data_IF_605050989842
#
_entry.id   IF_605050989842
#
_cell.length_a   1.000
_cell.length_b   1.000
_cell.length_c   1.000
_cell.angle_alpha   90.00
_cell.angle_beta   90.00
_cell.angle_gamma   90.00
#
_symmetry.space_group_name_H-M   'P 1'
#
loop_
_entity.id
_entity.type
_entity.pdbx_description
1 polymer ?
#
# COMPACT_ATOMS: atom_id res chain seq x y z
N UNK A 1 -12.66 14.03 -45.36
CA UNK A 1 -13.08 13.14 -44.07
C UNK A 1 -11.31 13.39 -43.56
N UNK A 2 -10.41 14.09 -43.26
CA UNK A 2 -9.03 14.21 -42.71
C UNK A 2 -9.16 12.81 -41.73
N UNK A 3 -10.22 12.59 -41.06
CA UNK A 3 -9.81 11.25 -40.17
C UNK A 3 -9.67 9.76 -40.93
N UNK A 4 -10.00 9.85 -42.53
CA UNK A 4 -10.00 8.42 -43.44
C UNK A 4 -8.18 8.63 -43.96
N UNK A 5 -7.62 9.78 -43.98
CA UNK A 5 -6.22 9.65 -44.57
C UNK A 5 -5.50 9.46 -43.88
N UNK A 6 -5.60 9.80 -42.34
CA UNK A 6 -4.40 9.58 -41.40
C UNK A 6 -5.26 8.11 -39.79
N UNK A 7 -5.89 8.12 -40.38
CA UNK A 7 -6.20 6.90 -39.42
C UNK A 7 -5.22 5.53 -39.36
N UNK A 8 -4.91 5.37 -40.70
CA UNK A 8 -2.97 4.45 -40.13
C UNK A 8 -2.15 4.84 -39.66
N UNK A 9 -1.67 6.20 -39.48
CA UNK A 9 -0.86 6.41 -38.53
C UNK A 9 -1.26 6.35 -37.36
N UNK A 10 -2.38 6.88 -37.07
CA UNK A 10 -2.99 7.44 -35.64
C UNK A 10 -3.13 5.87 -35.23
N UNK A 11 -3.45 4.80 -35.72
CA UNK A 11 -3.62 3.46 -34.95
C UNK A 11 -1.87 2.83 -34.57
N UNK A 12 -1.12 3.32 -35.59
CA UNK A 12 0.31 3.22 -35.28
C UNK A 12 0.62 3.47 -34.07
N UNK A 13 0.35 5.09 -34.17
CA UNK A 13 1.03 6.08 -32.35
C UNK A 13 0.20 5.28 -31.67
N UNK A 14 -1.66 4.96 -31.64
CA UNK A 14 -1.65 3.96 -30.85
C UNK A 14 -1.37 2.98 -29.82
N UNK A 15 -1.08 2.32 -30.83
CA UNK A 15 -0.47 0.81 -30.65
C UNK A 15 0.78 1.23 -29.57
N UNK A 16 0.83 2.27 -30.28
CA UNK A 16 2.75 2.43 -29.30
C UNK A 16 2.56 3.17 -28.00
N UNK A 17 1.50 4.02 -27.89
CA UNK A 17 1.25 4.40 -26.42
C UNK A 17 0.37 3.45 -25.76
N UNK A 18 -0.07 2.33 -26.48
CA UNK A 18 -0.67 1.21 -25.89
C UNK A 18 0.21 0.10 -25.18
N UNK A 19 1.36 0.12 -26.12
CA UNK A 19 2.24 -1.49 -25.59
C UNK A 19 2.74 -0.52 -24.17
N UNK A 20 2.96 0.50 -24.15
CA UNK A 20 3.44 0.94 -22.64
C UNK A 20 2.61 0.58 -21.71
N UNK A 21 1.21 0.51 -22.33
CA UNK A 21 0.09 0.22 -20.75
C UNK A 21 -0.25 -1.30 -21.09
N UNK A 22 0.22 -2.33 -20.59
CA UNK A 22 0.13 -3.46 -20.29
C UNK A 22 0.00 -3.62 -18.54
N UNK A 23 -1.27 -2.79 -18.54
CA UNK A 23 -2.13 -3.10 -16.93
C UNK A 23 -2.20 -4.26 -16.83
N UNK A 24 -0.87 -5.58 -16.53
CA UNK A 24 -1.73 -6.86 -16.30
C UNK A 24 -1.09 -6.90 -14.83
N UNK A 25 -1.59 -8.26 -14.29
CA UNK A 25 -0.72 -8.68 -13.10
C UNK A 25 0.70 -8.42 -12.93
N UNK A 26 1.34 -8.31 -11.79
CA UNK A 26 2.87 -8.01 -12.21
C UNK A 26 3.51 -9.46 -12.60
N UNK A 27 4.53 -9.68 -12.90
CA UNK A 27 5.60 -10.95 -13.34
C UNK A 27 5.43 -11.90 -12.40
N UNK A 28 5.41 -13.28 -12.37
CA UNK A 28 5.31 -14.11 -11.02
C UNK A 28 6.79 -14.30 -10.30
N UNK A 29 7.94 -13.60 -11.28
CA UNK A 29 9.32 -13.92 -10.43
C UNK A 29 8.92 -12.11 -9.91
N UNK A 30 8.55 -11.31 -10.17
CA UNK A 30 8.87 -10.02 -9.35
C UNK A 30 7.90 -10.14 -8.33
N UNK A 31 6.95 -10.46 -8.44
CA UNK A 31 5.98 -10.92 -6.99
C UNK A 31 5.91 -12.18 -6.33
N UNK A 32 7.19 -13.16 -6.69
CA UNK A 32 7.76 -13.80 -5.31
C UNK A 32 9.12 -12.89 -4.47
N UNK A 33 9.69 -12.22 -5.16
CA UNK A 33 10.78 -11.16 -4.79
C UNK A 33 10.22 -10.61 -3.73
N UNK A 34 8.96 -10.08 -3.94
CA UNK A 34 8.20 -8.93 -2.84
C UNK A 34 7.65 -9.93 -1.77
N UNK A 35 7.58 -10.65 -2.11
CA UNK A 35 6.77 -12.00 -1.27
C UNK A 35 7.83 -11.98 -0.13
N UNK A 36 8.79 -12.62 -0.63
CA UNK A 36 9.94 -12.96 0.26
C UNK A 36 10.23 -11.91 1.25
N UNK A 37 10.52 -10.48 0.72
CA UNK A 37 10.89 -9.47 1.37
C UNK A 37 9.43 -9.35 2.35
N UNK A 38 8.11 -9.30 2.06
CA UNK A 38 7.11 -8.82 2.75
C UNK A 38 7.11 -10.35 4.08
N UNK A 39 7.21 -11.53 3.86
CA UNK A 39 7.85 -12.47 4.90
C UNK A 39 8.33 -12.21 6.04
N UNK A 40 9.87 -12.06 5.58
CA UNK A 40 10.81 -11.42 6.25
C UNK A 40 10.23 -10.25 7.09
N UNK A 41 9.79 -9.11 6.37
CA UNK A 41 9.41 -7.90 7.24
C UNK A 41 7.76 -8.27 7.91
N UNK A 42 7.43 -9.27 7.89
CA UNK A 42 5.89 -9.09 8.07
C UNK A 42 5.59 -8.23 9.55
N UNK A 43 6.17 -8.22 10.41
CA UNK A 43 6.32 -7.95 11.68
C UNK A 43 5.38 -6.36 11.50
N UNK A 44 6.67 -5.50 10.62
CA UNK A 44 6.13 -3.94 10.23
C UNK A 44 6.99 -3.92 8.73
N UNK A 45 5.82 -4.14 7.84
CA UNK A 45 5.77 -4.16 6.36
C UNK A 45 6.15 -3.19 5.66
N UNK A 46 6.71 -2.31 6.24
CA UNK A 46 7.49 -0.40 5.59
C UNK A 46 8.43 -1.15 4.95
N UNK A 47 8.91 -0.89 3.96
CA UNK A 47 10.52 -0.81 2.87
C UNK A 47 10.61 0.15 3.17
N UNK A 48 11.69 0.69 3.32
CA UNK A 48 12.48 2.20 3.76
C UNK A 48 13.03 2.08 2.26
N UNK A 49 13.45 3.71 1.67
CA UNK A 49 13.79 3.90 -0.06
C UNK A 49 14.77 2.87 -0.02
N UNK A 50 15.55 2.44 0.71
CA UNK A 50 16.90 1.57 0.26
C UNK A 50 16.44 0.18 -0.48
N UNK A 51 15.32 -0.03 0.01
CA UNK A 51 15.24 -1.73 0.02
C UNK A 51 13.67 -1.23 -1.06
N UNK A 52 13.48 -0.35 -1.38
CA UNK A 52 12.58 -0.08 -2.31
C UNK A 52 13.20 -0.01 -3.77
N UNK A 53 14.60 0.45 -4.10
CA UNK A 53 15.54 0.91 -4.84
C UNK A 53 15.87 -0.76 -5.01
N UNK A 54 16.23 -1.29 -3.96
CA UNK A 54 16.47 -2.87 -4.15
C UNK A 54 15.85 -3.54 -4.90
N UNK A 55 14.77 -3.72 -4.44
CA UNK A 55 13.41 -4.36 -5.05
C UNK A 55 13.50 -3.78 -6.51
N UNK A 56 13.55 -2.56 -6.64
CA UNK A 56 13.04 -2.11 -7.82
C UNK A 56 14.14 -2.65 -9.30
N UNK A 57 15.63 -2.98 -8.33
CA UNK A 57 16.38 -3.36 -9.12
C UNK A 57 16.49 -4.95 -9.46
N UNK A 58 15.95 -5.80 -8.42
CA UNK A 58 15.86 -7.03 -8.56
C UNK A 58 14.65 -7.43 -9.28
N UNK A 59 13.37 -6.83 -9.24
CA UNK A 59 12.04 -7.43 -10.17
C UNK A 59 12.25 -6.66 -11.10
N UNK A 60 12.64 -5.33 -11.80
CA UNK A 60 12.51 -4.62 -12.93
C UNK A 60 11.32 -3.25 -12.66
N UNK A 61 10.63 -3.61 -12.28
CA UNK A 61 9.41 -2.90 -11.34
C UNK A 61 9.89 -1.12 -11.54
N UNK A 62 8.94 -0.57 -11.60
CA UNK A 62 8.89 0.89 -11.38
C UNK A 62 8.65 1.24 -9.83
N UNK A 63 9.08 1.90 -9.06
CA UNK A 63 9.14 2.27 -7.70
C UNK A 63 8.07 2.60 -7.15
N UNK A 64 7.41 2.97 -8.45
CA UNK A 64 5.49 3.25 -7.73
C UNK A 64 4.73 1.57 -7.71
N UNK A 65 5.23 1.03 -8.81
CA UNK A 65 4.30 -0.26 -8.48
C UNK A 65 4.94 -0.93 -7.35
N UNK A 66 6.22 -0.30 -6.90
CA UNK A 66 6.60 -1.21 -5.76
C UNK A 66 5.95 -0.94 -4.24
N UNK A 67 5.40 0.04 -4.19
CA UNK A 67 4.89 1.12 -3.27
C UNK A 67 3.28 0.83 -3.45
N UNK A 68 3.02 0.41 -4.75
CA UNK A 68 1.39 0.02 -4.84
C UNK A 68 1.19 -1.22 -4.31
N UNK A 69 2.13 -2.34 -4.46
CA UNK A 69 2.24 -3.50 -4.13
C UNK A 69 1.90 -3.59 -2.64
N UNK A 70 3.06 -2.88 -2.01
CA UNK A 70 3.32 -2.98 0.01
C UNK A 70 1.89 -2.23 0.02
N UNK A 71 1.14 -1.23 -0.27
CA UNK A 71 0.10 -0.92 0.05
C UNK A 71 -1.20 -1.50 0.02
N UNK A 72 -1.30 -2.37 -1.43
CA UNK A 72 -2.29 -3.65 -1.25
C UNK A 72 -2.06 -4.02 -0.73
N UNK A 73 -1.08 -4.50 -0.28
CA UNK A 73 -0.27 -6.15 0.56
C UNK A 73 -0.94 -6.27 1.81
N UNK A 74 -0.23 -4.45 2.24
CA UNK A 74 -0.58 -4.54 3.64
C UNK A 74 -2.31 -4.48 4.09
N UNK A 75 -3.10 -3.82 2.90
CA UNK A 75 -4.54 -3.26 2.91
C UNK A 75 -5.04 -4.80 3.00
N UNK A 76 -4.53 -5.97 2.54
CA UNK A 76 -5.74 -7.06 2.38
C UNK A 76 -4.70 -8.42 3.32
N UNK A 77 -3.76 -8.10 3.95
CA UNK A 77 -3.09 -9.18 4.30
C UNK A 77 -2.32 -9.11 5.72
N UNK A 78 -2.06 -7.73 5.95
CA UNK A 78 -1.33 -7.64 7.42
C UNK A 78 -2.35 -7.51 8.26
N UNK A 79 -2.37 -8.02 9.22
CA UNK A 79 -2.70 -8.03 10.87
C UNK A 79 -2.31 -8.14 11.90
N UNK A 80 -1.53 -6.64 11.92
CA UNK A 80 -0.76 -6.52 13.55
C UNK A 80 -1.33 -7.15 14.72
N UNK A 81 -0.33 -7.84 15.46
CA UNK A 81 -0.75 -8.45 16.81
C UNK A 81 -1.28 -7.60 17.92
N UNK A 82 -1.75 -8.21 18.60
CA UNK A 82 -2.36 -7.67 19.51
C UNK A 82 -0.79 -6.54 20.59
N UNK A 83 -0.03 -7.24 20.89
CA UNK A 83 0.93 -6.55 21.30
C UNK A 83 1.79 -5.20 20.37
N UNK A 84 1.61 -5.41 18.95
CA UNK A 84 1.54 -4.32 18.03
C UNK A 84 0.49 -3.23 18.00
N UNK A 85 -0.85 -3.76 18.64
CA UNK A 85 -1.54 -2.82 18.28
C UNK A 85 -1.75 -1.53 19.96
N UNK A 86 -1.05 -2.19 20.92
CA UNK A 86 -0.58 -1.77 22.33
C UNK A 86 0.74 -0.33 21.56
N UNK A 87 1.72 -0.86 21.33
CA UNK A 87 2.87 0.14 20.55
C UNK A 87 2.43 1.17 19.97
N UNK A 88 1.52 0.89 18.86
CA UNK A 88 1.05 2.10 18.15
C UNK A 88 0.10 2.77 18.79
N UNK A 89 -0.56 2.91 19.75
CA UNK A 89 -1.39 3.63 20.66
C UNK A 89 -0.35 4.38 21.78
N UNK A 90 0.82 3.98 22.00
CA UNK A 90 1.91 4.15 23.01
C UNK A 90 2.34 5.94 22.52
N UNK A 91 2.47 5.58 21.44
CA UNK A 91 2.71 7.35 20.40
C UNK A 91 2.27 8.59 20.81
N UNK A 92 1.05 8.27 20.93
CA UNK A 92 -0.13 8.97 21.64
C UNK A 92 -0.06 9.98 22.75
N UNK A 93 0.54 9.12 23.73
CA UNK A 93 -0.02 9.27 25.28
C UNK A 93 1.79 9.84 25.85
N UNK A 94 2.33 10.54 25.21
CA UNK A 94 3.42 10.97 25.82
C UNK A 94 3.17 12.55 26.48
N UNK A 95 2.87 12.95 27.42
CA UNK A 95 2.89 14.00 28.25
C UNK A 95 1.58 14.52 29.01
N UNK A 96 1.90 13.73 30.47
CA UNK A 96 1.16 14.46 31.23
C UNK A 96 0.24 13.20 32.60
N UNK A 97 1.21 12.89 33.47
CA UNK A 97 0.49 12.61 34.66
C UNK A 97 -0.84 13.34 34.90
N UNK A 98 -2.12 12.48 34.87
CA UNK A 98 -3.11 12.57 36.02
C UNK A 98 -4.17 11.59 36.14
N UNK A 99 -4.23 11.12 36.90
CA UNK A 99 -5.44 10.41 37.80
C UNK A 99 -6.56 10.12 37.17
N UNK A 100 -7.59 9.24 36.87
CA UNK A 100 -9.09 9.65 36.79
C UNK A 100 -9.60 10.21 36.13
N UNK A 101 -10.09 9.05 35.27
CA UNK A 101 -11.62 8.72 35.63
C UNK A 101 -12.49 7.98 34.62
N UNK A 102 -13.03 7.28 35.32
CA UNK A 102 -14.29 6.38 35.12
C UNK A 102 -15.21 6.10 33.82
N UNK A 103 -15.55 5.14 33.32
CA UNK A 103 -16.28 4.58 32.29
C UNK A 103 -17.57 5.13 32.68
N UNK A 104 -18.30 5.90 32.22
CA UNK A 104 -20.08 6.44 32.76
C UNK A 104 -20.67 5.36 30.95
N UNK A 105 -21.62 4.53 31.33
CA UNK A 105 -22.76 4.47 30.25
C UNK A 105 -23.82 4.87 30.57
N UNK A 106 -23.84 5.81 29.79
CA UNK A 106 -25.12 6.74 29.72
C UNK A 106 -26.16 6.08 29.14
N UNK A 107 -26.88 5.69 30.17
CA UNK A 107 -28.38 5.48 30.72
C UNK A 107 -29.14 6.15 31.36
N UNK A 108 -29.63 7.22 30.34
CA UNK A 108 -30.32 8.41 31.54
C UNK A 108 -32.18 8.63 30.70
N UNK A 109 -33.04 8.23 30.95
CA UNK A 109 -34.16 8.71 30.73
C UNK A 109 -34.40 9.51 32.10
N UNK A 110 -35.66 10.57 31.58
CA UNK A 110 -36.80 11.60 32.24
C UNK A 110 -36.46 13.08 31.95
N UNK A 111 -37.77 13.24 31.51
CA UNK A 111 -38.18 14.72 32.18
C UNK A 111 -37.86 15.99 32.20
N UNK A 112 -38.62 17.25 32.10
CA UNK A 112 -40.16 16.94 32.91
C UNK A 112 -41.24 16.97 31.09
#
# INVERSE_FOLDING_TARGET
>A
MLLKKYSGCLSRLRSEFLKKRKKGKLPKDARSALMDWWNTHYRWPYPTEEDKVRLAAKTGLDPKQINNWFINQRKRHWKPSEDMRFALMEGVTGGGSSSGTTLYFDTGTIGP
#
